data_IF_387894853303
#
_entry.id   IF_387894853303
#
_cell.length_a   1.000
_cell.length_b   1.000
_cell.length_c   1.000
_cell.angle_alpha   90.00
_cell.angle_beta   90.00
_cell.angle_gamma   90.00
#
_symmetry.space_group_name_H-M   'P 1'
#
loop_
_entity.id
_entity.type
_entity.pdbx_description
1 polymer ?
#
# COMPACT_ATOMS: atom_id res chain seq x y z
N UNK A 1 -29.67 30.05 11.93
CA UNK A 1 -28.29 30.45 12.01
C UNK A 1 -28.52 28.61 11.64
N UNK A 2 -27.50 28.34 10.70
CA UNK A 2 -27.04 26.61 10.86
C UNK A 2 -25.76 26.67 11.84
N UNK A 3 -26.06 25.64 12.51
CA UNK A 3 -24.72 25.07 13.75
C UNK A 3 -24.10 24.06 12.69
N UNK A 4 -22.96 23.97 12.79
CA UNK A 4 -22.00 23.55 12.34
C UNK A 4 -21.12 22.48 13.27
N UNK A 5 -21.95 21.07 13.65
CA UNK A 5 -21.45 20.51 14.44
C UNK A 5 -20.33 19.28 13.29
N UNK A 6 -18.85 19.97 13.39
CA UNK A 6 -18.03 19.05 13.28
C UNK A 6 -18.09 18.16 14.11
N UNK A 7 -18.86 16.88 14.16
CA UNK A 7 -17.78 15.63 14.67
C UNK A 7 -16.45 14.95 13.91
N UNK A 8 -15.50 15.67 14.01
CA UNK A 8 -14.44 15.13 13.77
C UNK A 8 -14.24 14.06 15.14
N UNK A 9 -14.25 13.13 15.12
CA UNK A 9 -13.69 12.19 16.07
C UNK A 9 -12.24 11.86 15.40
N UNK A 10 -11.33 12.86 15.86
CA UNK A 10 -9.52 12.65 15.52
C UNK A 10 -9.54 11.36 16.45
N UNK A 11 -9.81 10.60 16.72
CA UNK A 11 -9.18 9.29 16.83
C UNK A 11 -7.78 9.30 16.47
N UNK A 12 -6.88 9.08 17.09
CA UNK A 12 -5.11 9.09 16.65
C UNK A 12 -5.02 8.46 15.47
N UNK A 13 -5.37 8.77 14.15
CA UNK A 13 -5.04 7.83 13.15
C UNK A 13 -3.66 7.56 13.16
N UNK A 14 -3.05 8.01 13.47
CA UNK A 14 -1.56 8.15 13.62
C UNK A 14 -1.08 7.15 14.41
N UNK A 15 -1.53 6.89 15.40
CA UNK A 15 -1.46 5.81 16.98
C UNK A 15 -2.15 4.28 15.93
N UNK A 16 -3.68 4.49 15.30
CA UNK A 16 -4.23 3.31 14.91
C UNK A 16 -3.23 2.70 13.61
N UNK A 17 -2.54 3.40 12.77
CA UNK A 17 -2.29 3.12 11.52
C UNK A 17 -0.35 2.44 11.53
N UNK A 18 -0.10 2.70 13.26
CA UNK A 18 1.24 2.65 13.40
C UNK A 18 2.30 3.68 13.29
N UNK A 19 2.01 4.82 12.67
CA UNK A 19 2.78 5.61 12.08
C UNK A 19 4.48 6.14 12.81
N UNK A 20 4.21 5.09 14.00
CA UNK A 20 5.43 5.28 15.07
C UNK A 20 6.47 4.16 14.76
N UNK A 21 5.72 3.17 13.94
CA UNK A 21 6.64 1.96 13.30
C UNK A 21 6.97 1.64 12.04
N UNK A 22 7.52 2.86 11.59
CA UNK A 22 7.66 3.35 10.46
C UNK A 22 6.73 3.36 9.14
N UNK A 23 5.55 2.55 9.45
CA UNK A 23 4.15 2.39 8.57
C UNK A 23 3.69 3.75 7.96
N UNK A 24 3.82 3.82 6.72
CA UNK A 24 3.06 5.22 5.99
C UNK A 24 1.53 5.27 5.34
N UNK A 25 0.89 5.86 5.39
CA UNK A 25 0.08 6.27 4.44
C UNK A 25 1.02 7.26 2.81
N UNK A 26 1.01 6.86 2.25
CA UNK A 26 1.42 7.31 0.83
C UNK A 26 -0.13 7.77 -0.43
N UNK A 27 -0.16 9.22 -0.54
CA UNK A 27 -0.78 9.44 -1.85
C UNK A 27 -0.39 9.34 -3.13
N UNK A 28 0.02 8.82 -4.04
CA UNK A 28 0.65 9.26 -5.00
C UNK A 28 0.05 9.17 -6.83
N UNK A 29 -0.11 9.99 -7.41
CA UNK A 29 -0.60 10.12 -8.91
C UNK A 29 0.41 8.76 -9.59
N UNK A 30 -0.23 7.77 -10.25
CA UNK A 30 0.31 6.79 -11.57
C UNK A 30 1.15 7.56 -12.64
N UNK A 31 2.31 7.44 -12.97
CA UNK A 31 2.75 7.72 -14.19
C UNK A 31 2.70 7.30 -15.47
N UNK A 32 3.20 7.76 -16.62
CA UNK A 32 2.11 6.71 -17.67
C UNK A 32 3.76 5.67 -18.10
N UNK A 33 4.64 5.90 -17.56
CA UNK A 33 6.02 4.94 -17.27
C UNK A 33 5.78 4.03 -16.41
N UNK A 34 4.97 4.28 -15.42
CA UNK A 34 5.06 3.49 -13.94
C UNK A 34 4.99 2.25 -14.60
N UNK A 35 5.86 0.78 -13.76
CA UNK A 35 5.81 -0.45 -13.87
C UNK A 35 3.99 -0.85 -13.66
N UNK A 36 3.66 -0.08 -12.22
CA UNK A 36 2.08 -0.49 -12.14
C UNK A 36 1.28 0.05 -12.73
N UNK A 37 1.07 0.76 -14.07
CA UNK A 37 0.13 1.13 -14.89
C UNK A 37 0.23 -0.16 -16.24
N UNK A 38 -1.49 -0.15 -16.07
CA UNK A 38 -2.20 -1.05 -16.86
C UNK A 38 -1.72 -2.34 -16.50
N UNK A 39 -2.04 -2.63 -15.03
CA UNK A 39 -1.91 -4.26 -14.38
C UNK A 39 -2.90 -4.08 -13.32
N UNK A 40 -3.34 -5.31 -13.02
CA UNK A 40 -4.38 -5.25 -12.00
C UNK A 40 -4.04 -5.48 -10.68
N UNK A 41 -4.61 -5.13 -9.79
CA UNK A 41 -4.36 -5.73 -8.21
C UNK A 41 -3.21 -6.93 -7.90
N UNK A 42 -4.24 -7.64 -8.77
CA UNK A 42 -3.89 -8.92 -8.22
C UNK A 42 -2.79 -9.75 -9.27
N UNK A 43 -2.16 -8.75 -10.33
CA UNK A 43 -0.95 -9.20 -11.23
C UNK A 43 0.35 -8.09 -10.36
N UNK A 44 0.11 -7.04 -9.75
CA UNK A 44 1.04 -6.56 -9.28
C UNK A 44 1.14 -7.14 -7.70
N UNK A 45 0.45 -8.11 -6.85
CA UNK A 45 0.01 -8.75 -6.08
C UNK A 45 1.24 -7.90 -4.81
N UNK A 46 0.47 -6.52 -4.97
CA UNK A 46 0.90 -5.56 -3.76
C UNK A 46 1.25 -6.47 -2.04
N UNK A 47 0.13 -6.76 -1.71
CA UNK A 47 0.14 -7.62 -0.41
C UNK A 47 1.31 -8.67 -0.18
N UNK A 48 1.81 -9.11 -0.68
CA UNK A 48 3.02 -10.24 -0.14
C UNK A 48 3.85 -9.62 -0.71
N UNK A 49 4.27 -8.33 -0.84
CA UNK A 49 5.38 -7.17 -1.01
C UNK A 49 4.91 -6.53 0.93
N UNK A 50 3.53 -6.45 1.32
CA UNK A 50 3.58 -5.59 2.64
C UNK A 50 2.53 -4.77 2.44
N UNK A 51 2.39 -4.38 1.11
CA UNK A 51 1.51 -2.95 0.58
C UNK A 51 0.08 -3.42 0.38
N UNK A 52 -0.53 -2.38 1.45
CA UNK A 52 -2.42 -2.41 1.23
C UNK A 52 -2.66 -1.05 0.65
N UNK A 53 -3.33 -1.37 -0.61
CA UNK A 53 -4.14 -0.26 -1.57
C UNK A 53 -5.29 -0.13 -0.80
N UNK A 54 -5.41 1.14 -0.27
CA UNK A 54 -6.46 1.60 0.63
C UNK A 54 -7.69 2.30 -0.17
N UNK A 55 -7.07 2.65 -1.45
CA UNK A 55 -8.44 3.32 -2.40
C UNK A 55 -7.43 3.94 -4.01
N UNK A 56 -8.27 4.17 -4.71
CA UNK A 56 -7.90 4.96 -6.05
C UNK A 56 -8.57 5.85 -6.42
N UNK A 57 -7.87 6.90 -6.36
CA UNK A 57 -9.24 8.03 -6.99
C UNK A 57 -9.17 8.07 -8.91
N UNK A 58 -9.99 7.89 -9.47
CA UNK A 58 -9.61 8.26 -11.18
C UNK A 58 -10.32 9.95 -11.58
N UNK A 59 -9.83 10.77 -11.84
CA UNK A 59 -10.63 11.42 -12.76
C UNK A 59 -12.13 11.31 -12.94
N UNK A 60 -12.46 10.13 -14.10
CA UNK A 60 -13.87 9.45 -14.13
C UNK A 60 -14.43 8.99 -13.69
N UNK A 61 -14.08 8.26 -12.55
CA UNK A 61 -15.16 7.31 -11.55
C UNK A 61 -15.23 7.34 -10.15
N UNK A 62 -15.02 8.98 -9.68
CA UNK A 62 -14.68 9.28 -8.47
C UNK A 62 -13.64 8.28 -7.69
N UNK A 63 -13.73 8.35 -6.03
CA UNK A 63 -13.13 8.04 -5.14
C UNK A 63 -13.50 6.33 -5.30
N UNK A 64 -12.88 5.14 -5.37
CA UNK A 64 -13.02 3.98 -5.11
C UNK A 64 -11.91 3.41 -4.17
N UNK A 65 -12.75 3.13 -2.72
CA UNK A 65 -12.07 2.84 -1.20
C UNK A 65 -11.94 1.18 -1.53
N UNK A 66 -10.73 0.44 -0.93
CA UNK A 66 -10.54 -0.87 -0.68
C UNK A 66 -10.84 -1.60 -2.29
N UNK A 67 -10.00 -1.80 -2.95
CA UNK A 67 -10.53 -1.83 -4.61
C UNK A 67 -9.93 -3.49 -4.50
N UNK A 68 -10.78 -4.06 -5.69
CA UNK A 68 -10.62 -5.61 -5.37
C UNK A 68 -9.35 -6.28 -6.56
N UNK A 69 -8.85 -6.88 -6.47
CA UNK A 69 -7.53 -8.03 -7.07
C UNK A 69 -7.87 -7.75 -8.67
N UNK A 70 -9.50 -7.10 -9.34
CA UNK A 70 -9.53 -7.29 -10.40
C UNK A 70 -9.50 -5.95 -10.93
N UNK A 71 -9.29 -5.23 -9.91
CA UNK A 71 -9.23 -3.34 -10.53
C UNK A 71 -8.01 -3.19 -10.84
N UNK A 72 -8.29 -2.23 -12.37
CA UNK A 72 -6.85 -2.40 -13.06
C UNK A 72 -6.20 -0.67 -12.66
N UNK A 73 -4.90 -0.63 -12.82
CA UNK A 73 -4.32 0.79 -11.94
C UNK A 73 -4.16 1.42 -13.35
N UNK A 74 -4.52 2.48 -13.60
CA UNK A 74 -3.92 2.80 -15.25
C UNK A 74 -3.15 4.20 -14.93
N UNK A 75 -2.78 5.09 -15.90
CA UNK A 75 -1.93 6.04 -16.36
C UNK A 75 -2.84 7.53 -15.18
N UNK A 76 -1.99 8.19 -14.41
CA UNK A 76 -3.05 9.37 -13.88
C UNK A 76 -4.04 8.90 -12.99
N UNK A 77 -4.05 7.74 -12.60
CA UNK A 77 -4.84 7.08 -11.07
C UNK A 77 -3.71 7.86 -10.09
N UNK A 78 -4.69 8.05 -8.93
CA UNK A 78 -4.19 8.88 -7.59
C UNK A 78 -3.92 7.39 -6.76
N UNK A 79 -2.98 6.39 -6.63
CA UNK A 79 -3.19 5.71 -5.14
C UNK A 79 -3.06 6.13 -3.88
N UNK A 80 -3.88 5.78 -2.66
CA UNK A 80 -3.68 6.05 -1.69
C UNK A 80 -3.46 4.16 -0.93
N UNK A 81 -1.89 4.24 -1.09
CA UNK A 81 -1.66 2.93 -0.02
C UNK A 81 -1.10 2.64 1.33
N UNK A 82 -0.87 1.56 1.87
CA UNK A 82 -0.21 2.03 3.17
C UNK A 82 0.77 0.73 3.50
N UNK A 83 1.59 0.88 4.13
CA UNK A 83 3.11 0.24 4.62
C UNK A 83 3.89 0.51 4.86
N UNK A 84 5.30 -0.31 4.93
CA UNK A 84 6.45 0.27 5.55
C UNK A 84 6.82 1.18 4.34
N UNK A 85 7.39 2.82 5.19
CA UNK A 85 8.05 3.39 4.49
C UNK A 85 9.13 3.09 3.61
N UNK A 86 9.67 2.32 4.06
CA UNK A 86 11.03 1.28 2.88
C UNK A 86 10.73 1.46 1.60
N UNK A 87 8.87 -0.14 1.85
CA UNK A 87 8.49 -0.63 0.77
C UNK A 87 8.26 0.00 -0.46
N UNK A 88 7.49 1.51 0.44
CA UNK A 88 7.11 2.36 -0.38
C UNK A 88 7.49 2.85 -1.27
N UNK A 89 8.57 3.17 -1.10
CA UNK A 89 9.97 4.16 -1.18
C UNK A 89 10.48 2.93 -2.64
N UNK A 90 10.65 1.76 -2.20
CA UNK A 90 11.01 0.86 -3.26
C UNK A 90 9.93 0.81 -4.46
N UNK A 91 9.10 0.72 -3.95
CA UNK A 91 8.21 0.21 -5.14
C UNK A 91 7.34 1.63 -5.54
N UNK A 92 7.75 2.46 -5.80
CA UNK A 92 8.21 3.98 -7.03
C UNK A 92 8.67 3.86 -7.36
N UNK A 93 10.57 3.95 -6.88
CA UNK A 93 11.29 3.80 -7.42
C UNK A 93 11.42 2.64 -8.87
N UNK A 94 10.99 1.56 -8.79
CA UNK A 94 10.65 1.00 -9.86
C UNK A 94 10.96 1.42 -11.16
N UNK A 95 11.50 1.04 -12.27
CA UNK A 95 11.17 1.32 -13.19
C UNK A 95 10.75 0.17 -14.44
N UNK A 96 9.53 0.43 -15.25
CA UNK A 96 9.14 -1.13 -15.76
C UNK A 96 9.47 -1.80 -16.49
N UNK A 97 10.23 -2.65 -16.69
CA UNK A 97 11.00 -3.57 -17.12
C UNK A 97 11.57 -5.43 -16.06
N UNK A 98 12.47 -6.23 -16.35
CA UNK A 98 12.34 -7.06 -15.70
C UNK A 98 13.10 -7.22 -14.38
N UNK A 99 13.59 -5.94 -13.90
CA UNK A 99 14.42 -5.46 -12.70
C UNK A 99 12.97 -5.49 -11.75
N UNK A 100 11.60 -4.81 -12.33
CA UNK A 100 10.77 -4.87 -10.71
C UNK A 100 9.79 -6.56 -10.54
N UNK A 101 10.31 -7.30 -11.43
CA UNK A 101 10.20 -8.91 -11.48
C UNK A 101 11.04 -9.22 -9.66
N UNK A 102 12.06 -9.00 -10.28
CA UNK A 102 12.99 -9.12 -9.28
C UNK A 102 12.82 -8.79 -8.22
N UNK A 103 13.13 -7.56 -8.01
CA UNK A 103 12.83 -6.31 -6.87
C UNK A 103 11.27 -7.20 -6.52
N UNK A 104 10.17 -6.99 -6.86
CA UNK A 104 8.98 -8.16 -6.67
C UNK A 104 9.67 -9.24 -5.28
N UNK A 105 10.07 -10.80 -6.30
CA UNK A 105 10.76 -11.36 -5.13
C UNK A 105 11.28 -11.45 -4.19
N UNK A 106 12.26 -10.03 -4.14
CA UNK A 106 12.75 -10.10 -2.96
C UNK A 106 12.15 -9.63 -1.88
N UNK A 107 11.29 -8.82 -2.55
CA UNK A 107 10.10 -7.92 -0.84
C UNK A 107 9.71 -9.15 -0.81
N UNK A 108 8.44 -9.60 -1.45
CA UNK A 108 8.27 -10.94 -1.00
C UNK A 108 8.75 -12.29 0.04
N UNK A 109 10.05 -12.22 -0.34
CA UNK A 109 10.57 -13.19 0.41
C UNK A 109 11.06 -12.35 1.73
N UNK A 110 11.61 -10.78 1.53
CA UNK A 110 11.52 -10.19 2.92
C UNK A 110 10.47 -10.32 3.89
N UNK A 111 9.28 -10.05 3.09
CA UNK A 111 8.28 -9.97 3.93
C UNK A 111 7.83 -11.19 4.64
N UNK A 112 8.44 -12.53 3.90
CA UNK A 112 8.23 -13.71 4.49
C UNK A 112 8.43 -14.24 5.66
N UNK A 113 10.16 -13.68 5.92
CA UNK A 113 11.06 -13.50 6.78
C UNK A 113 10.28 -12.95 8.07
N UNK A 114 9.98 -11.76 7.33
CA UNK A 114 9.48 -10.75 8.56
C UNK A 114 8.45 -11.70 9.69
N UNK A 115 7.33 -11.80 8.34
CA UNK A 115 6.07 -12.89 9.57
C UNK A 115 6.50 -14.15 10.31
N UNK A 116 7.38 -14.59 9.61
CA UNK A 116 8.09 -15.85 10.38
C UNK A 116 8.69 -15.62 11.72
N UNK A 117 9.52 -14.65 11.75
CA UNK A 117 10.14 -14.12 12.56
C UNK A 117 9.24 -13.41 13.81
N UNK A 118 8.38 -13.03 13.30
CA UNK A 118 7.17 -12.39 14.61
C UNK A 118 6.35 -13.39 14.97
N UNK A 119 5.36 -14.74 14.19
CA UNK A 119 5.21 -16.21 14.37
C UNK A 119 6.16 -16.69 14.99
N UNK A 120 7.37 -17.25 15.44
CA UNK A 120 8.63 -17.55 16.31
C UNK A 120 8.59 -16.69 17.43
N UNK A 121 8.73 -15.48 17.52
CA UNK A 121 8.52 -14.78 18.84
C UNK A 121 7.70 -14.65 19.38
N UNK A 122 6.47 -14.66 19.18
CA UNK A 122 5.15 -15.03 19.66
C UNK A 122 5.04 -15.83 19.87
N UNK A 123 5.31 -17.17 19.48
CA UNK A 123 5.28 -18.66 20.08
C UNK A 123 5.97 -18.55 21.54
N UNK A 124 7.54 -18.68 21.39
CA UNK A 124 8.69 -18.42 22.33
C UNK A 124 7.95 -17.28 23.62
N UNK A 125 7.34 -16.45 23.54
CA UNK A 125 6.60 -15.56 24.41
C UNK A 125 5.62 -16.47 25.17
N UNK A 126 4.72 -17.76 24.85
CA UNK A 126 3.94 -18.03 24.97
C UNK A 126 4.09 -19.44 25.91
N UNK A 127 5.31 -19.92 25.95
CA UNK A 127 5.40 -20.96 26.69
C UNK A 127 6.78 -20.61 27.50
#
# INVERSE_FOLDING_TARGET
MLKKYTDLDILDYAAVLHLKDDYKISERKVAEDSWMANKTLMELDLRHEGITVLGIYRADCDYIGSPTGSFEILPRDVLTIYGKAEVIKNLYSRKRDFVASMAHKEYVAKENKRIEKQSADRNQANN
#
